data_IF_597030241648
#
_entry.id   IF_597030241648
#
_cell.length_a   1.000
_cell.length_b   1.000
_cell.length_c   1.000
_cell.angle_alpha   90.00
_cell.angle_beta   90.00
_cell.angle_gamma   90.00
#
_symmetry.space_group_name_H-M   'P 1'
#
loop_
_entity.id
_entity.type
_entity.pdbx_description
1 polymer ?
#
# COMPACT_ATOMS: atom_id res chain seq x y z
N UNK A 1 58.71 46.66 3.03
CA UNK A 1 57.59 46.46 1.88
C UNK A 1 56.74 45.35 2.12
N UNK A 2 56.11 44.90 3.18
CA UNK A 2 54.75 44.70 2.88
C UNK A 2 54.40 43.77 1.97
N UNK A 3 53.65 42.43 1.93
CA UNK A 3 52.32 42.50 2.22
C UNK A 3 52.09 41.06 3.18
N UNK A 4 51.04 41.45 3.98
CA UNK A 4 50.30 40.12 4.56
C UNK A 4 49.39 39.53 3.77
N UNK A 5 49.87 37.93 4.12
CA UNK A 5 48.19 37.26 3.26
C UNK A 5 47.80 36.51 4.16
N UNK A 6 46.32 36.11 4.86
CA UNK A 6 45.71 35.66 5.70
C UNK A 6 44.85 34.78 5.04
N UNK A 7 44.51 33.85 6.30
CA UNK A 7 43.39 32.89 6.10
C UNK A 7 44.11 31.51 4.52
N UNK A 8 42.97 30.73 4.86
CA UNK A 8 41.98 30.32 5.01
C UNK A 8 41.79 28.54 5.70
N UNK A 9 41.93 27.87 6.40
CA UNK A 9 40.94 26.29 6.98
C UNK A 9 39.78 26.24 6.84
N UNK A 10 39.50 25.14 6.05
CA UNK A 10 38.31 24.87 5.30
C UNK A 10 38.39 23.71 6.36
N UNK A 11 37.97 23.31 7.56
CA UNK A 11 37.41 22.23 8.25
C UNK A 11 36.82 21.39 7.45
N UNK A 12 36.78 20.50 6.43
CA UNK A 12 35.59 19.32 5.92
C UNK A 12 34.74 18.68 6.80
N UNK A 13 33.84 19.40 6.99
CA UNK A 13 32.86 18.24 8.29
C UNK A 13 32.48 17.58 7.12
N UNK A 14 33.35 15.73 8.23
CA UNK A 14 32.95 14.40 7.69
C UNK A 14 31.55 14.50 7.99
N UNK A 15 30.92 14.16 6.59
CA UNK A 15 29.71 13.65 6.32
C UNK A 15 29.56 12.14 7.10
N UNK A 16 28.86 11.35 8.35
CA UNK A 16 28.57 10.71 8.40
C UNK A 16 27.65 10.05 8.14
N UNK A 17 28.14 8.83 7.21
CA UNK A 17 27.13 7.84 6.13
C UNK A 17 26.97 7.39 7.55
N UNK A 18 25.27 7.44 7.65
CA UNK A 18 24.35 6.86 8.46
C UNK A 18 24.46 5.36 7.63
N UNK A 19 25.16 4.27 8.52
CA UNK A 19 24.62 3.03 8.61
C UNK A 19 23.50 2.85 8.27
N UNK A 20 22.93 2.77 6.75
CA UNK A 20 20.99 2.48 7.03
C UNK A 20 21.26 0.72 7.93
N UNK A 21 21.29 0.83 8.58
CA UNK A 21 21.27 -0.69 9.74
C UNK A 21 19.59 -1.09 9.08
N UNK A 22 19.76 -2.47 8.57
CA UNK A 22 18.56 -3.15 7.98
C UNK A 22 18.34 -3.31 9.02
N UNK A 23 16.47 -3.48 9.35
CA UNK A 23 15.90 -3.46 10.28
C UNK A 23 15.93 -5.16 10.58
N UNK A 24 16.47 -5.61 11.75
CA UNK A 24 16.51 -6.64 12.61
C UNK A 24 15.36 -7.67 12.49
N UNK A 25 14.06 -7.19 12.43
CA UNK A 25 12.72 -7.67 12.27
C UNK A 25 12.47 -7.48 10.70
N UNK A 26 11.68 -7.99 10.29
CA UNK A 26 10.68 -7.91 8.85
C UNK A 26 9.74 -6.71 9.48
N UNK A 27 9.67 -5.99 8.80
CA UNK A 27 8.59 -4.98 9.12
C UNK A 27 7.35 -5.77 8.96
N UNK A 28 6.14 -5.01 9.25
CA UNK A 28 5.18 -5.69 9.31
C UNK A 28 3.78 -4.62 9.02
N UNK A 29 2.93 -4.69 8.21
CA UNK A 29 1.95 -4.18 8.15
C UNK A 29 1.34 -3.28 8.88
N UNK A 30 0.85 -3.48 9.95
CA UNK A 30 0.67 -2.93 11.16
C UNK A 30 1.94 -2.17 11.61
N UNK A 31 3.14 -2.26 11.50
CA UNK A 31 4.27 -1.32 11.65
C UNK A 31 4.32 -0.08 11.11
N UNK A 32 4.42 -0.56 9.24
CA UNK A 32 3.71 0.68 8.54
C UNK A 32 3.14 1.53 8.73
N UNK A 33 1.58 0.88 9.44
CA UNK A 33 0.45 1.81 9.72
C UNK A 33 0.93 2.77 10.81
N UNK A 34 1.54 2.00 11.58
CA UNK A 34 1.80 3.05 12.74
C UNK A 34 2.72 3.89 12.95
N UNK A 35 4.44 3.57 11.61
CA UNK A 35 5.33 4.72 11.33
C UNK A 35 4.61 5.98 11.21
N UNK A 36 4.82 7.54 11.21
CA UNK A 36 4.34 8.47 10.93
C UNK A 36 4.11 9.07 9.45
N UNK A 37 5.05 8.60 8.69
CA UNK A 37 5.33 9.26 7.26
C UNK A 37 5.15 8.21 6.86
N UNK A 38 5.09 6.92 6.44
CA UNK A 38 4.74 5.60 5.65
C UNK A 38 3.60 5.50 5.95
N UNK A 39 2.91 5.45 7.54
CA UNK A 39 1.51 5.05 7.74
C UNK A 39 0.55 6.71 7.18
N UNK A 40 1.07 7.79 7.00
CA UNK A 40 0.89 8.48 6.46
C UNK A 40 0.58 8.75 4.77
N UNK A 41 1.70 7.89 4.40
CA UNK A 41 1.84 7.98 2.68
C UNK A 41 0.47 6.44 2.36
N UNK A 42 0.38 5.63 3.33
CA UNK A 42 -0.25 4.43 2.94
C UNK A 42 -1.87 5.15 3.28
N UNK A 43 -2.09 6.02 4.03
CA UNK A 43 -3.58 6.39 3.98
C UNK A 43 -3.76 7.54 3.02
N UNK A 44 -2.97 8.39 2.26
CA UNK A 44 -2.81 9.27 1.21
C UNK A 44 -3.25 8.35 0.20
N UNK A 45 -2.14 7.72 -0.12
CA UNK A 45 -2.76 6.34 -1.46
C UNK A 45 -4.22 5.79 -1.30
N UNK A 46 -4.70 5.60 0.04
CA UNK A 46 -6.06 4.78 0.25
C UNK A 46 -7.11 6.24 -0.17
N UNK A 47 -7.12 7.58 0.66
CA UNK A 47 -7.46 8.21 0.25
C UNK A 47 -7.78 8.59 -1.26
N UNK A 48 -6.54 8.27 -1.91
CA UNK A 48 -6.79 8.97 -3.74
C UNK A 48 -7.30 7.66 -4.58
N UNK A 49 -6.99 6.36 -4.13
CA UNK A 49 -7.88 5.24 -4.63
C UNK A 49 -9.24 5.82 -4.33
N UNK A 50 -9.67 6.20 -3.57
CA UNK A 50 -11.25 6.69 -3.02
C UNK A 50 -11.67 7.99 -3.65
N UNK A 51 -10.75 8.75 -3.84
CA UNK A 51 -11.69 9.91 -4.24
C UNK A 51 -11.33 10.58 -5.75
N UNK A 52 -10.76 9.54 -6.57
CA UNK A 52 -10.14 9.85 -8.15
C UNK A 52 -10.96 10.54 -9.09
N UNK A 53 -12.51 10.03 -8.88
CA UNK A 53 -13.34 11.09 -9.71
C UNK A 53 -13.50 12.34 -9.05
N UNK A 54 -13.33 12.59 -8.10
CA UNK A 54 -13.82 13.98 -7.05
C UNK A 54 -12.56 14.68 -6.70
N UNK A 55 -11.36 14.52 -6.78
CA UNK A 55 -10.08 15.06 -6.40
C UNK A 55 -9.46 14.96 -7.95
N UNK A 56 -8.85 16.40 -8.10
CA UNK A 56 -8.67 16.11 -9.80
C UNK A 56 -6.59 15.93 -9.15
N UNK A 57 -6.04 15.96 -7.76
CA UNK A 57 -4.87 16.04 -7.61
C UNK A 57 -4.89 14.03 -7.08
N UNK A 58 -5.99 14.07 -6.99
CA UNK A 58 -5.69 12.42 -6.23
C UNK A 58 -5.64 11.57 -8.15
N UNK A 59 -6.76 11.77 -8.97
CA UNK A 59 -6.32 11.72 -10.20
C UNK A 59 -4.72 11.62 -10.74
N UNK A 60 -4.19 13.16 -10.60
CA UNK A 60 -3.13 13.21 -11.49
C UNK A 60 -2.19 12.42 -10.76
N UNK A 61 -1.86 12.28 -8.96
CA UNK A 61 -0.63 11.31 -8.85
C UNK A 61 -1.56 9.77 -9.07
N UNK A 62 -2.75 9.17 -8.89
CA UNK A 62 -3.29 7.72 -9.40
C UNK A 62 -1.99 7.46 -11.30
N UNK A 63 -2.69 9.07 -11.78
CA UNK A 63 -2.12 8.55 -13.34
C UNK A 63 -1.14 8.37 -13.58
N UNK A 64 0.40 9.30 -12.40
CA UNK A 64 1.27 9.39 -12.54
C UNK A 64 2.31 8.28 -12.15
N UNK A 65 1.48 6.81 -11.37
CA UNK A 65 1.71 5.66 -10.79
C UNK A 65 1.91 4.62 -11.75
N UNK A 66 3.44 4.20 -12.10
CA UNK A 66 3.34 3.44 -12.77
C UNK A 66 3.37 1.68 -12.74
N UNK A 67 3.88 1.71 -11.32
CA UNK A 67 3.67 0.65 -10.79
C UNK A 67 2.11 -0.22 -10.61
N UNK A 68 1.88 -1.59 -10.68
CA UNK A 68 0.79 -2.50 -10.76
C UNK A 68 0.45 -2.14 -9.46
N UNK A 69 0.66 -1.81 -8.63
CA UNK A 69 0.35 -2.11 -7.05
C UNK A 69 0.12 -0.82 -6.66
N UNK A 70 0.49 -0.19 -6.89
CA UNK A 70 0.39 1.78 -7.16
C UNK A 70 1.57 1.90 -5.47
N UNK A 71 2.34 1.52 -5.10
CA UNK A 71 3.42 1.43 -4.40
C UNK A 71 4.83 1.76 -4.83
N UNK A 72 4.98 2.84 -5.74
CA UNK A 72 5.55 3.76 -6.13
C UNK A 72 5.65 5.24 -6.36
N UNK A 73 6.68 5.76 -6.92
CA UNK A 73 6.46 7.14 -6.78
C UNK A 73 4.85 7.88 -7.02
N UNK A 74 4.01 8.74 -7.24
CA UNK A 74 4.61 9.94 -6.25
C UNK A 74 4.59 9.74 -4.84
N UNK A 75 4.19 8.23 -4.12
CA UNK A 75 3.67 8.18 -2.98
C UNK A 75 5.24 7.45 -2.22
N UNK A 76 5.86 7.08 -2.56
CA UNK A 76 7.19 6.31 -2.07
C UNK A 76 8.67 6.76 -2.97
N UNK A 77 9.35 6.85 -2.21
CA UNK A 77 10.49 6.71 -2.47
C UNK A 77 10.95 5.18 -3.42
N UNK A 78 12.04 4.94 -3.85
CA UNK A 78 12.26 3.38 -4.58
C UNK A 78 12.33 2.76 -2.87
N UNK A 79 13.05 3.02 -2.09
CA UNK A 79 13.48 2.27 -0.75
C UNK A 79 12.08 2.06 -0.64
N UNK A 80 11.30 2.84 0.24
CA UNK A 80 9.87 2.94 0.84
C UNK A 80 8.80 2.51 -0.21
N UNK A 81 9.05 2.01 -1.35
CA UNK A 81 8.49 0.97 -2.03
C UNK A 81 8.96 -0.46 -1.78
N UNK A 82 10.07 -0.75 -1.75
CA UNK A 82 10.87 -1.89 -1.09
C UNK A 82 10.17 -1.93 0.13
N UNK A 83 10.40 -1.89 0.89
CA UNK A 83 9.94 -2.01 2.49
C UNK A 83 8.63 -1.96 2.75
N UNK A 84 7.63 -1.46 1.71
CA UNK A 84 6.12 -1.92 2.12
C UNK A 84 5.75 -2.99 1.26
N UNK A 85 6.60 -3.10 0.08
CA UNK A 85 6.63 -4.44 -0.48
C UNK A 85 6.75 -5.80 0.23
N UNK A 86 8.01 -5.81 0.82
CA UNK A 86 8.71 -6.76 1.38
C UNK A 86 7.82 -6.97 2.73
N UNK A 87 6.98 -5.96 3.61
CA UNK A 87 6.24 -5.79 4.89
C UNK A 87 5.38 -7.34 5.05
N UNK A 88 5.78 -8.29 6.50
CA UNK A 88 5.07 -9.08 6.15
C UNK A 88 3.35 -8.50 6.59
N UNK A 89 2.19 -9.58 5.98
CA UNK A 89 1.23 -9.33 6.52
C UNK A 89 0.49 -9.29 7.80
N UNK A 90 0.68 -8.63 9.28
CA UNK A 90 0.09 -8.87 10.51
C UNK A 90 -1.16 -8.89 10.86
N UNK A 91 -2.11 -8.67 10.14
CA UNK A 91 -3.57 -7.88 10.60
C UNK A 91 -4.19 -9.20 9.96
N UNK A 92 -5.71 -9.40 10.37
CA UNK A 92 -6.61 -10.62 10.45
C UNK A 92 -7.30 -9.47 8.76
N UNK A 93 -7.88 -9.96 8.33
CA UNK A 93 -8.51 -9.58 7.01
C UNK A 93 -9.98 -10.03 7.14
N UNK A 94 -10.45 -10.16 8.07
CA UNK A 94 -11.77 -10.79 8.38
C UNK A 94 -13.04 -10.25 7.95
N UNK A 95 -13.29 -9.03 8.19
CA UNK A 95 -14.07 -8.08 7.89
C UNK A 95 -14.16 -7.76 6.81
N UNK A 96 -13.49 -7.67 5.75
CA UNK A 96 -13.63 -7.33 4.11
C UNK A 96 -14.02 -8.32 2.48
N UNK A 97 -13.76 -9.49 2.70
CA UNK A 97 -13.78 -10.61 2.00
C UNK A 97 -15.17 -11.54 1.96
N UNK A 98 -15.54 -11.68 3.88
CA UNK A 98 -17.05 -12.40 3.54
C UNK A 98 -18.39 -11.20 2.92
N UNK A 99 -17.65 -10.62 1.98
CA UNK A 99 -19.32 -10.54 1.18
C UNK A 99 -20.06 -11.81 0.75
N UNK A 100 -21.21 -12.48 1.03
CA UNK A 100 -21.87 -13.49 0.39
C UNK A 100 -22.10 -12.65 -1.14
N UNK A 101 -21.49 -12.68 -1.89
CA UNK A 101 -21.67 -12.82 -3.14
C UNK A 101 -20.90 -13.86 -3.95
N UNK A 102 -21.33 -14.55 -3.50
CA UNK A 102 -21.73 -16.25 -3.82
C UNK A 102 -22.93 -16.74 -3.59
N UNK A 103 -23.67 -15.68 -3.76
CA UNK A 103 -25.23 -15.82 -4.26
C UNK A 103 -25.52 -16.11 -5.91
N UNK A 104 -24.41 -16.27 -6.85
CA UNK A 104 -24.64 -16.40 -7.77
C UNK A 104 -24.08 -17.34 -8.59
N UNK A 105 -22.99 -18.49 -8.33
CA UNK A 105 -22.83 -19.76 -8.33
C UNK A 105 -23.37 -20.82 -7.64
N UNK A 106 -24.12 -21.00 -7.08
CA UNK A 106 -25.12 -22.58 -7.41
C UNK A 106 -25.95 -22.48 -8.66
N UNK A 107 -25.36 -23.20 -9.73
CA UNK A 107 -26.00 -24.06 -10.46
C UNK A 107 -24.73 -25.30 -11.10
N UNK A 108 -25.23 -26.24 -10.64
CA UNK A 108 -24.45 -27.54 -10.93
C UNK A 108 -23.04 -27.69 -10.30
N UNK A 109 -23.41 -28.45 -9.38
CA UNK A 109 -22.72 -29.58 -9.00
C UNK A 109 -23.68 -30.87 -8.36
N UNK A 110 -24.77 -31.25 -9.12
CA UNK A 110 -24.92 -32.75 -8.61
C UNK A 110 -24.00 -33.95 -9.26
N UNK A 111 -23.58 -34.65 -7.88
CA UNK A 111 -22.97 -35.58 -7.39
C UNK A 111 -21.67 -35.53 -6.27
N UNK A 112 -22.15 -36.27 -5.41
CA UNK A 112 -22.17 -36.08 -4.08
C UNK A 112 -20.59 -36.47 -3.73
N UNK A 113 -19.82 -35.61 -2.83
CA UNK A 113 -18.26 -35.59 -2.59
C UNK A 113 -18.29 -34.73 -0.88
N UNK A 114 -18.12 -35.49 0.11
CA UNK A 114 -17.98 -34.35 1.38
C UNK A 114 -16.89 -34.66 1.59
N UNK A 115 -15.53 -33.69 1.48
CA UNK A 115 -14.00 -33.61 1.53
C UNK A 115 -14.59 -32.60 2.54
N UNK A 116 -14.52 -33.05 3.86
CA UNK A 116 -14.26 -32.00 5.17
C UNK A 116 -12.93 -31.40 4.81
N UNK A 117 -11.90 -30.68 3.61
CA UNK A 117 -10.95 -30.46 3.65
C UNK A 117 -10.58 -28.91 4.41
N UNK A 118 -9.80 -28.82 5.32
CA UNK A 118 -10.00 -27.55 6.24
C UNK A 118 -9.33 -26.27 5.32
N UNK A 119 -10.85 -25.67 5.16
CA UNK A 119 -10.86 -24.12 4.76
C UNK A 119 -9.53 -23.31 5.84
N UNK A 120 -8.50 -23.47 4.99
CA UNK A 120 -7.38 -22.52 5.57
C UNK A 120 -8.17 -21.43 5.35
N UNK A 121 -8.34 -20.42 6.09
CA UNK A 121 -9.05 -19.24 5.90
C UNK A 121 -8.50 -18.02 4.63
N UNK A 122 -8.57 -17.40 4.06
CA UNK A 122 -7.49 -16.26 3.48
C UNK A 122 -6.84 -16.16 4.27
N UNK A 123 -8.00 -15.18 5.68
CA UNK A 123 -6.66 -14.57 6.29
C UNK A 123 -5.88 -15.28 6.60
N UNK A 124 -5.62 -16.81 6.77
CA UNK A 124 -4.58 -17.71 7.17
C UNK A 124 -3.66 -17.95 6.19
N UNK A 125 -3.95 -17.76 5.12
CA UNK A 125 -3.17 -17.81 3.67
C UNK A 125 -2.67 -16.39 3.73
N UNK A 126 -2.70 -15.76 4.09
CA UNK A 126 -2.48 -14.40 3.41
C UNK A 126 -1.31 -13.61 4.79
N UNK A 127 -1.76 -14.29 6.19
CA UNK A 127 -0.74 -14.46 7.14
C UNK A 127 0.75 -14.53 7.22
N UNK A 128 1.59 -13.59 7.39
CA UNK A 128 3.17 -13.51 7.27
C UNK A 128 3.29 -13.68 5.73
N UNK A 129 2.39 -13.45 4.82
CA UNK A 129 3.03 -13.70 3.26
C UNK A 129 3.80 -11.81 3.11
N UNK A 130 4.12 -11.68 2.46
CA UNK A 130 4.84 -10.29 2.10
C UNK A 130 3.92 -9.63 1.34
N UNK A 131 3.32 -8.64 1.45
CA UNK A 131 2.21 -7.99 0.88
C UNK A 131 2.29 -7.23 -0.77
N UNK A 132 3.67 -7.93 -1.39
CA UNK A 132 2.98 -7.80 -2.85
C UNK A 132 2.55 -9.33 -2.88
N UNK A 133 2.95 -10.13 -2.61
CA UNK A 133 2.34 -11.61 -2.62
C UNK A 133 0.69 -11.55 -2.42
N UNK A 134 0.52 -10.72 -1.07
CA UNK A 134 -0.76 -10.89 -0.39
C UNK A 134 -1.46 -10.30 -1.37
N UNK A 135 -1.28 -8.97 -1.76
CA UNK A 135 -2.09 -8.24 -2.97
C UNK A 135 -2.35 -9.47 -4.17
N UNK A 136 -1.27 -9.28 -5.33
CA UNK A 136 -1.40 -10.68 -5.95
C UNK A 136 -2.51 -11.77 -5.84
N UNK A 137 -2.61 -12.47 -4.78
CA UNK A 137 -3.20 -13.31 -4.18
C UNK A 137 -5.06 -12.82 -4.02
N UNK A 138 -4.78 -11.70 -3.56
CA UNK A 138 -6.52 -10.95 -2.74
C UNK A 138 -6.79 -11.07 -4.38
N UNK A 139 -6.31 -10.19 -5.29
CA UNK A 139 -6.86 -9.17 -6.70
C UNK A 139 -6.40 -10.99 -7.58
N UNK A 140 -6.08 -11.79 -7.68
CA UNK A 140 -6.14 -12.55 -8.43
C UNK A 140 -7.10 -13.17 -9.60
N UNK A 141 -8.70 -12.90 -8.67
CA UNK A 141 -9.94 -13.50 -8.97
C UNK A 141 -10.52 -12.04 -9.61
N UNK A 142 -9.66 -10.84 -10.17
CA UNK A 142 -10.19 -9.57 -9.79
C UNK A 142 -9.42 -8.84 -11.42
N UNK A 143 -8.31 -9.76 -11.43
CA UNK A 143 -6.95 -9.18 -12.94
C UNK A 143 -7.85 -9.47 -13.92
N UNK A 144 -8.31 -10.33 -14.21
CA UNK A 144 -9.02 -11.45 -15.06
C UNK A 144 -10.42 -11.01 -16.24
N UNK A 145 -11.15 -9.87 -15.59
CA UNK A 145 -12.03 -9.39 -16.10
C UNK A 145 -11.50 -7.92 -16.75
N UNK A 146 -10.28 -7.45 -16.67
CA UNK A 146 -9.93 -6.50 -17.21
C UNK A 146 -9.11 -6.52 -17.93
N UNK A 147 -8.21 -7.74 -18.16
CA UNK A 147 -7.35 -8.21 -19.02
C UNK A 147 -8.01 -8.55 -21.01
N UNK A 148 -9.32 -8.50 -20.47
CA UNK A 148 -9.62 -8.38 -21.82
C UNK A 148 -10.13 -6.90 -22.48
N UNK A 149 -10.15 -6.01 -22.17
CA UNK A 149 -10.42 -4.06 -22.34
C UNK A 149 -9.55 -3.64 -22.72
N UNK A 150 -7.97 -4.30 -22.75
CA UNK A 150 -6.83 -3.58 -23.07
C UNK A 150 -6.30 -2.53 -21.70
N UNK A 151 -6.96 -2.24 -20.73
CA UNK A 151 -6.30 -1.33 -20.18
C UNK A 151 -5.20 -2.16 -18.75
N UNK A 152 -4.15 -2.02 -18.85
CA UNK A 152 -3.18 -2.78 -18.11
C UNK A 152 -3.20 -2.80 -16.61
N UNK A 153 -4.21 -2.01 -15.99
CA UNK A 153 -4.25 -1.61 -14.59
C UNK A 153 -5.66 -2.50 -14.44
N UNK A 154 -5.61 -3.48 -13.34
CA UNK A 154 -6.48 -4.68 -13.20
C UNK A 154 -7.27 -4.98 -12.59
N UNK A 155 -7.93 -3.30 -12.09
CA UNK A 155 -9.28 -3.14 -11.15
C UNK A 155 -9.04 -1.49 -11.00
N UNK A 156 -10.33 -1.20 -11.14
CA UNK A 156 -10.73 0.34 -10.96
C UNK A 156 -9.90 0.79 -9.43
N UNK A 157 -9.38 1.82 -9.31
CA UNK A 157 -9.12 2.16 -8.14
C UNK A 157 -9.77 2.28 -6.43
N UNK A 158 -11.21 2.07 -7.43
CA UNK A 158 -12.31 2.00 -6.23
C UNK A 158 -12.28 0.39 -5.60
N UNK A 159 -11.55 -0.70 -6.24
CA UNK A 159 -11.28 -1.63 -5.71
C UNK A 159 -10.20 -2.04 -5.09
N UNK A 160 -9.11 -1.64 -5.29
CA UNK A 160 -8.27 -1.12 -4.40
C UNK A 160 -8.37 -0.92 -3.03
N UNK A 161 -8.92 0.33 -2.96
CA UNK A 161 -8.71 0.83 -1.48
C UNK A 161 -9.44 0.52 -0.67
N UNK A 162 -10.35 -0.70 -0.17
CA UNK A 162 -10.47 -0.95 0.40
C UNK A 162 -9.77 -2.64 0.68
N UNK A 163 -9.18 -3.03 -0.51
CA UNK A 163 -7.81 -4.40 -0.15
C UNK A 163 -7.04 -3.97 0.92
N UNK A 164 -6.46 -2.58 0.22
CA UNK A 164 -5.10 -1.93 1.06
C UNK A 164 -5.50 -1.26 2.32
N UNK A 165 -6.62 -0.80 2.50
CA UNK A 165 -7.07 -0.79 4.22
C UNK A 165 -7.41 -1.75 4.86
N UNK A 166 -7.74 -3.01 4.32
CA UNK A 166 -7.76 -4.01 4.94
C UNK A 166 -6.57 -4.69 5.66
N UNK A 167 -5.42 -4.74 4.31
CA UNK A 167 -4.26 -4.88 4.78
C UNK A 167 -3.45 -4.36 5.20
N UNK A 168 -3.88 -3.10 5.75
CA UNK A 168 -2.72 -2.03 6.92
C UNK A 168 -4.04 -1.82 7.94
N UNK A 169 -4.96 -2.79 8.23
CA UNK A 169 -5.69 -2.56 9.64
C UNK A 169 -6.27 -0.64 9.49
N UNK A 170 -6.71 -0.48 8.40
CA UNK A 170 -6.79 0.99 8.23
C UNK A 170 -8.41 1.55 8.21
N UNK A 171 -9.13 1.75 9.03
CA UNK A 171 -10.55 2.48 8.61
C UNK A 171 -10.17 3.59 7.60
N UNK A 172 -11.62 3.30 6.51
CA UNK A 172 -11.81 4.20 5.65
C UNK A 172 -12.84 5.68 6.45
N UNK A 173 -13.46 5.22 7.18
CA UNK A 173 -13.89 6.33 8.11
C UNK A 173 -12.84 7.41 8.24
N UNK A 174 -11.55 6.98 9.02
CA UNK A 174 -10.45 7.90 9.39
C UNK A 174 -10.11 8.89 8.56
N UNK A 175 -10.34 8.10 7.21
CA UNK A 175 -9.81 9.10 6.00
C UNK A 175 -10.77 10.36 5.91
N UNK A 176 -11.74 9.95 6.62
CA UNK A 176 -12.77 11.70 6.75
C UNK A 176 -12.01 12.36 7.64
N UNK A 177 -11.76 12.08 8.69
CA UNK A 177 -11.57 12.68 10.14
C UNK A 177 -10.29 13.91 9.63
N UNK A 178 -10.96 14.88 9.64
CA UNK A 178 -10.30 16.69 10.12
C UNK A 178 -9.06 16.71 10.59
N UNK A 179 -8.33 15.65 10.96
CA UNK A 179 -6.77 15.68 11.24
C UNK A 179 -6.11 14.84 10.18
N UNK A 180 -6.51 13.78 9.58
CA UNK A 180 -5.96 13.42 8.11
C UNK A 180 -6.04 14.51 7.10
N UNK A 181 -7.16 14.88 6.92
CA UNK A 181 -7.30 15.68 5.99
C UNK A 181 -7.11 17.70 5.82
N UNK A 182 -6.41 17.96 7.07
CA UNK A 182 -5.50 18.77 7.56
C UNK A 182 -4.11 18.51 7.68
N UNK A 183 -3.52 17.25 8.24
CA UNK A 183 -2.09 16.94 7.31
C UNK A 183 -2.35 16.80 5.72
N UNK A 184 -2.95 16.17 4.73
CA UNK A 184 -3.38 15.79 3.78
C UNK A 184 -3.08 17.81 3.01
N UNK A 185 -3.75 18.24 3.33
CA UNK A 185 -4.11 19.61 2.87
C UNK A 185 -2.37 20.44 2.70
N UNK A 186 -1.57 20.25 4.33
CA UNK A 186 -0.85 20.91 4.36
C UNK A 186 0.90 19.87 3.64
N UNK A 187 0.50 18.78 3.35
CA UNK A 187 1.43 18.24 2.99
C UNK A 187 1.94 18.76 1.65
N UNK A 188 1.12 19.37 1.05
CA UNK A 188 1.33 20.12 -0.65
C UNK A 188 1.10 19.37 -1.09
N UNK A 189 0.51 17.90 -1.31
CA UNK A 189 0.71 16.71 -1.94
C UNK A 189 -0.60 17.13 -3.14
N UNK A 190 -0.07 18.40 -3.95
CA UNK A 190 -0.94 18.80 -5.42
C UNK A 190 -0.89 18.93 -6.53
#
# INVERSE_FOLDING_TARGET
MSKKKVANVQKGKGTKSIAVVAPAFPITTSAIRDDPILGHKIRVLIYDLCNIVKDASSQKRINHTTDEHYISAPYFSPEQATAVKCARVDVTISSYMDTPDRAYAENQTEDGGIESLEETSMSTRLQDQPLDTAIRELLNNFFDKRRASGDARPCGPHDLAPVYAALFGIELSELKEERFLGRYRRSGVN
#
